data_IF_765949797560
#
_entry.id   IF_765949797560
#
_cell.length_a   1.000
_cell.length_b   1.000
_cell.length_c   1.000
_cell.angle_alpha   90.00
_cell.angle_beta   90.00
_cell.angle_gamma   90.00
#
_symmetry.space_group_name_H-M   'P 1'
#
loop_
_entity.id
_entity.type
_entity.pdbx_description
1 polymer ?
#
# COMPACT_ATOMS: atom_id res chain seq x y z
N UNK A 1 34.90 4.31 0.38
CA UNK A 1 34.57 5.75 -1.11
C UNK A 1 33.84 5.37 -2.05
N UNK A 2 34.52 4.64 -3.07
CA UNK A 2 33.64 4.20 -4.26
C UNK A 2 32.44 2.58 -3.48
N UNK A 3 32.74 1.59 -2.91
CA UNK A 3 31.95 0.81 -2.61
C UNK A 3 30.85 1.20 -1.47
N UNK A 4 30.98 2.24 -0.66
CA UNK A 4 29.78 3.11 -0.05
C UNK A 4 29.13 3.75 -1.12
N UNK A 5 29.37 4.32 -2.09
CA UNK A 5 28.68 4.67 -3.68
C UNK A 5 28.25 3.61 -3.56
N UNK A 6 28.60 2.88 -3.92
CA UNK A 6 27.89 1.47 -4.99
C UNK A 6 26.90 0.94 -3.89
N UNK A 7 27.10 0.69 -2.63
CA UNK A 7 26.07 0.47 -1.89
C UNK A 7 25.21 0.92 -1.49
N UNK A 8 25.08 2.41 -1.95
CA UNK A 8 24.17 3.31 -1.65
C UNK A 8 23.01 3.26 -3.31
N UNK A 9 23.82 3.28 -4.49
CA UNK A 9 23.33 3.26 -5.56
C UNK A 9 22.60 1.61 -5.76
N UNK A 10 22.78 0.73 -5.33
CA UNK A 10 22.17 -0.58 -5.26
C UNK A 10 20.46 -0.82 -4.55
N UNK A 11 21.14 0.18 -3.35
CA UNK A 11 19.93 0.48 -2.36
C UNK A 11 19.00 1.17 -2.83
N UNK A 12 19.30 2.35 -3.58
CA UNK A 12 18.36 3.49 -4.62
C UNK A 12 17.80 2.45 -5.54
N UNK A 13 18.28 1.76 -6.17
CA UNK A 13 17.77 0.90 -7.40
C UNK A 13 16.92 -0.30 -7.20
N UNK A 14 17.21 -1.01 -5.78
CA UNK A 14 16.17 -1.59 -5.26
C UNK A 14 15.29 -1.35 -4.75
N UNK A 15 15.18 0.08 -4.28
CA UNK A 15 13.92 0.87 -3.57
C UNK A 15 12.84 1.32 -4.68
N UNK A 16 13.58 1.98 -5.97
CA UNK A 16 13.10 2.16 -7.32
C UNK A 16 12.11 0.98 -7.58
N UNK A 17 12.95 0.06 -8.00
CA UNK A 17 12.35 -0.89 -8.73
C UNK A 17 11.34 -2.22 -8.02
N UNK A 18 11.33 -2.26 -6.60
CA UNK A 18 10.42 -2.94 -6.40
C UNK A 18 9.58 -2.27 -5.14
N UNK A 19 9.86 -0.83 -5.07
CA UNK A 19 8.95 -0.17 -4.05
C UNK A 19 7.93 0.50 -5.30
N UNK A 20 8.46 1.75 -5.45
CA UNK A 20 7.69 2.80 -6.60
C UNK A 20 7.32 2.28 -8.14
N UNK A 21 7.57 0.87 -8.57
CA UNK A 21 7.35 0.67 -9.86
C UNK A 21 5.74 -0.61 -9.31
N UNK A 22 5.58 -1.04 -8.03
CA UNK A 22 4.51 -1.93 -7.47
C UNK A 22 3.85 -0.78 -6.73
N UNK A 23 4.15 0.23 -6.52
CA UNK A 23 2.98 1.33 -6.17
C UNK A 23 2.31 1.89 -7.47
N UNK A 24 2.62 2.09 -8.49
CA UNK A 24 2.05 2.55 -9.74
C UNK A 24 1.24 1.77 -10.66
N UNK A 25 1.93 0.23 -10.08
CA UNK A 25 1.16 -0.77 -10.80
C UNK A 25 -0.21 -1.05 -9.93
N UNK A 26 0.01 -0.88 -8.85
CA UNK A 26 -1.05 -0.95 -8.21
C UNK A 26 -2.38 0.41 -8.31
N UNK A 27 -1.73 1.14 -8.45
CA UNK A 27 -2.69 2.46 -8.70
C UNK A 27 -3.17 2.00 -10.29
N UNK A 28 -2.56 2.21 -10.84
CA UNK A 28 -3.16 1.81 -12.28
C UNK A 28 -3.78 0.22 -12.45
N UNK A 29 -3.88 -0.50 -12.39
CA UNK A 29 -4.57 -1.71 -12.27
C UNK A 29 -4.97 -1.82 -10.64
N UNK A 30 -6.29 -2.26 -10.68
CA UNK A 30 -6.99 -2.97 -9.41
C UNK A 30 -6.74 -4.39 -9.43
N UNK A 31 -5.46 -4.54 -9.14
CA UNK A 31 -5.15 -6.08 -8.62
C UNK A 31 -6.04 -6.92 -7.89
N UNK A 32 -7.02 -6.42 -6.77
CA UNK A 32 -8.07 -7.06 -5.92
C UNK A 32 -9.41 -7.00 -6.94
N UNK A 33 -9.89 -7.80 -7.22
CA UNK A 33 -11.18 -7.73 -7.16
C UNK A 33 -12.52 -6.71 -6.57
N UNK A 34 -13.41 -6.79 -7.74
CA UNK A 34 -14.35 -5.59 -6.95
C UNK A 34 -15.02 -5.76 -5.52
N UNK A 35 -15.59 -7.18 -5.66
CA UNK A 35 -15.50 -7.78 -4.57
C UNK A 35 -15.29 -7.43 -3.31
N UNK A 36 -13.95 -7.72 -3.45
CA UNK A 36 -13.09 -7.47 -2.31
C UNK A 36 -13.00 -6.60 -1.95
N UNK A 37 -13.22 -5.75 -2.37
CA UNK A 37 -13.02 -3.70 -1.99
C UNK A 37 -14.30 -3.13 -1.53
N UNK A 38 -15.42 -4.06 -2.15
CA UNK A 38 -16.87 -3.68 -1.51
C UNK A 38 -16.68 -4.20 -0.19
N UNK A 39 -16.46 -5.71 0.04
CA UNK A 39 -16.30 -5.93 2.00
C UNK A 39 -15.30 -5.26 2.56
N UNK A 40 -14.57 -5.23 1.91
CA UNK A 40 -13.71 -4.03 2.88
C UNK A 40 -14.13 -2.64 3.05
N UNK A 41 -14.88 -2.17 2.35
CA UNK A 41 -15.76 -1.02 2.81
C UNK A 41 -16.88 -1.39 3.73
N UNK A 42 -17.63 -2.45 3.44
CA UNK A 42 -18.52 -2.58 4.43
C UNK A 42 -17.76 -2.86 5.83
N UNK A 43 -17.17 -3.58 5.97
CA UNK A 43 -15.97 -3.62 6.83
C UNK A 43 -15.78 -2.79 7.73
N UNK A 44 -15.07 -1.87 6.97
CA UNK A 44 -14.57 -0.01 7.53
C UNK A 44 -16.10 0.60 7.80
N UNK A 45 -17.41 0.38 7.60
CA UNK A 45 -18.13 1.21 7.81
C UNK A 45 -18.97 0.57 9.28
N UNK A 46 -18.78 -0.80 9.35
CA UNK A 46 -19.65 -1.21 10.21
C UNK A 46 -18.59 -0.87 11.47
N UNK A 47 -17.31 -0.53 11.55
CA UNK A 47 -15.99 -0.48 12.60
C UNK A 47 -16.33 0.98 12.92
N UNK A 48 -16.56 1.90 11.59
CA UNK A 48 -16.65 3.14 12.18
C UNK A 48 -18.44 3.75 12.66
N UNK A 49 -19.32 2.84 12.89
CA UNK A 49 -20.50 2.34 13.40
C UNK A 49 -20.17 2.15 14.64
N UNK A 50 -19.25 0.78 15.21
CA UNK A 50 -19.19 0.36 16.18
C UNK A 50 -17.99 0.94 17.06
N UNK A 51 -17.16 2.18 16.65
CA UNK A 51 -16.47 2.74 17.46
C UNK A 51 -17.19 4.11 17.88
N UNK A 52 -17.80 4.66 16.33
CA UNK A 52 -19.14 5.80 16.97
C UNK A 52 -20.21 5.48 17.60
N UNK A 53 -20.41 4.63 17.80
CA UNK A 53 -21.77 4.29 19.22
C UNK A 53 -21.10 3.63 20.39
N UNK A 54 -20.16 3.31 20.56
CA UNK A 54 -19.26 3.47 21.79
C UNK A 54 -19.12 4.91 22.55
N UNK A 55 -19.22 6.13 22.04
CA UNK A 55 -19.18 7.29 22.61
C UNK A 55 -20.08 7.61 22.83
N UNK A 56 -21.38 7.55 23.34
CA UNK A 56 -22.44 7.90 23.79
C UNK A 56 -23.04 6.89 24.90
#
# INVERSE_FOLDING_TARGET
MIEDMELKLRTTLQTIYFGKTKDIVNELRQVMPVSVLKSRSALQQQIAGAIGGRGN
#
